data_IF_499520221599
#
_entry.id   IF_499520221599
#
_cell.length_a   1.000
_cell.length_b   1.000
_cell.length_c   1.000
_cell.angle_alpha   90.00
_cell.angle_beta   90.00
_cell.angle_gamma   90.00
#
_symmetry.space_group_name_H-M   'P 1'
#
loop_
_entity.id
_entity.type
_entity.pdbx_description
1 polymer ?
#
# COMPACT_ATOMS: atom_id res chain seq x y z
N UNK A 1 10.47 22.66 -9.69
CA UNK A 1 9.46 23.16 -10.05
C UNK A 1 8.29 24.31 -9.81
N UNK A 2 7.95 25.25 -10.02
CA UNK A 2 7.17 26.02 -9.59
C UNK A 2 5.71 26.16 -10.14
N UNK A 3 4.71 26.71 -9.30
CA UNK A 3 3.38 26.72 -9.96
C UNK A 3 3.32 28.40 -10.19
N UNK A 4 2.77 28.57 -11.78
CA UNK A 4 2.51 30.08 -11.96
C UNK A 4 0.84 30.31 -11.45
N UNK A 5 0.97 31.31 -10.38
CA UNK A 5 -0.31 31.27 -10.08
C UNK A 5 -1.07 32.95 -10.57
N UNK A 6 -2.21 33.28 -11.04
CA UNK A 6 -2.65 34.34 -11.49
C UNK A 6 -1.55 35.07 -12.09
N UNK A 7 -1.20 34.65 -13.17
CA UNK A 7 -0.04 35.41 -14.25
C UNK A 7 -0.77 35.72 -15.02
N UNK A 8 -1.07 36.60 -15.88
CA UNK A 8 -1.39 36.96 -17.48
C UNK A 8 -1.15 36.45 -18.72
N UNK A 9 0.17 36.40 -18.27
CA UNK A 9 0.71 35.89 -19.38
C UNK A 9 1.46 34.17 -19.50
N UNK A 10 1.94 33.93 -18.39
CA UNK A 10 2.23 32.58 -18.38
C UNK A 10 0.74 31.59 -18.08
N UNK A 11 -0.34 32.28 -17.89
CA UNK A 11 -1.45 31.10 -17.82
C UNK A 11 -1.63 30.73 -18.77
N UNK A 12 -2.14 29.14 -19.04
CA UNK A 12 -2.65 28.34 -19.83
C UNK A 12 -1.23 27.35 -20.59
N UNK A 13 -0.01 27.91 -20.71
CA UNK A 13 0.97 27.90 -21.57
C UNK A 13 1.29 26.15 -21.70
N UNK A 14 1.39 25.76 -22.27
CA UNK A 14 1.91 24.27 -22.32
C UNK A 14 3.01 24.04 -22.88
N UNK A 15 4.14 23.04 -23.22
CA UNK A 15 5.39 23.04 -23.48
C UNK A 15 6.67 23.57 -23.48
N UNK A 16 7.39 23.25 -24.47
CA UNK A 16 8.96 23.56 -24.23
C UNK A 16 9.13 25.25 -24.81
N UNK A 17 9.61 26.31 -23.79
CA UNK A 17 9.77 27.71 -24.42
C UNK A 17 11.98 27.19 -24.31
N UNK A 18 12.17 27.48 -25.58
CA UNK A 18 13.88 27.69 -25.41
C UNK A 18 14.47 26.38 -24.78
N UNK A 19 15.48 26.33 -24.88
CA UNK A 19 15.63 25.48 -23.98
C UNK A 19 16.26 25.64 -22.38
N UNK A 20 15.41 26.52 -21.91
CA UNK A 20 15.55 26.65 -20.50
C UNK A 20 14.24 26.35 -19.81
N UNK A 21 12.90 26.41 -20.35
CA UNK A 21 11.72 26.28 -19.72
C UNK A 21 10.66 24.89 -20.14
N UNK A 22 9.73 24.47 -19.54
CA UNK A 22 8.88 23.79 -19.94
C UNK A 22 7.83 24.05 -19.31
N UNK A 23 6.82 24.41 -20.20
CA UNK A 23 5.30 24.56 -19.19
C UNK A 23 4.23 23.43 -19.30
N UNK A 24 3.58 22.82 -18.10
CA UNK A 24 2.76 21.59 -18.61
C UNK A 24 1.27 22.04 -17.47
N UNK A 25 0.22 21.86 -17.90
CA UNK A 25 -1.09 22.16 -17.21
C UNK A 25 -1.09 21.01 -16.38
N UNK A 26 -1.17 20.65 -15.08
CA UNK A 26 -2.02 19.86 -14.02
C UNK A 26 -3.33 19.96 -13.58
N UNK A 27 -4.22 19.25 -13.63
CA UNK A 27 -5.03 19.95 -12.84
C UNK A 27 -5.53 21.47 -13.12
N UNK A 28 -5.84 22.05 -13.80
CA UNK A 28 -6.30 23.24 -14.28
C UNK A 28 -4.90 24.66 -14.13
N UNK A 29 -3.54 23.82 -13.38
CA UNK A 29 -2.90 24.50 -12.98
C UNK A 29 -1.53 24.50 -13.77
N UNK A 30 -0.85 25.97 -14.07
CA UNK A 30 0.28 25.94 -14.99
C UNK A 30 1.46 25.59 -14.36
N UNK A 31 2.38 24.62 -14.50
CA UNK A 31 3.50 24.34 -13.89
C UNK A 31 4.67 24.66 -14.72
N UNK A 32 5.51 25.32 -14.55
CA UNK A 32 6.97 25.66 -15.09
C UNK A 32 7.95 24.60 -14.34
N UNK A 33 8.93 24.19 -15.31
CA UNK A 33 9.75 23.67 -15.18
C UNK A 33 11.13 23.76 -15.64
N UNK A 34 12.48 23.61 -15.39
CA UNK A 34 13.33 23.38 -16.24
C UNK A 34 13.61 22.56 -17.31
N UNK A 35 13.77 22.53 -18.30
CA UNK A 35 13.94 21.44 -19.38
C UNK A 35 15.23 20.42 -18.84
N UNK A 36 14.46 19.18 -19.08
CA UNK A 36 15.15 17.79 -18.52
C UNK A 36 16.50 18.14 -19.03
N UNK A 37 17.29 17.49 -18.49
CA UNK A 37 18.40 16.85 -18.78
C UNK A 37 18.41 15.49 -19.63
N UNK A 38 19.28 15.23 -20.86
CA UNK A 38 19.50 13.99 -21.52
C UNK A 38 20.07 13.12 -20.39
N UNK A 39 20.14 11.93 -20.07
CA UNK A 39 20.48 11.18 -18.71
C UNK A 39 21.76 10.32 -19.05
N UNK A 40 22.72 10.84 -18.96
CA UNK A 40 23.79 10.35 -18.97
C UNK A 40 23.92 8.47 -17.88
N UNK A 41 24.51 7.35 -18.85
CA UNK A 41 24.43 6.37 -18.01
C UNK A 41 23.56 5.60 -18.11
N UNK A 42 23.60 4.46 -17.82
CA UNK A 42 22.93 2.78 -17.11
C UNK A 42 21.53 3.37 -15.72
N UNK A 43 21.09 2.50 -15.54
CA UNK A 43 20.06 2.36 -14.90
C UNK A 43 20.84 1.34 -13.70
N UNK A 44 20.57 2.30 -12.45
CA UNK A 44 21.08 1.09 -11.49
C UNK A 44 20.28 -0.17 -10.96
N UNK A 45 20.55 -0.99 -10.36
CA UNK A 45 19.50 -2.51 -10.11
C UNK A 45 18.22 -1.37 -9.12
N UNK A 46 18.30 -1.12 -8.04
CA UNK A 46 17.25 -0.07 -7.77
C UNK A 46 16.41 0.45 -8.30
N UNK A 47 17.27 1.29 -9.43
CA UNK A 47 16.41 1.98 -10.74
C UNK A 47 15.31 0.88 -11.23
N UNK A 48 15.95 -0.03 -12.15
CA UNK A 48 14.96 -0.91 -12.76
C UNK A 48 14.77 -1.61 -11.98
N UNK A 49 14.53 -1.73 -10.59
CA UNK A 49 13.33 -2.99 -9.75
C UNK A 49 12.22 -1.67 -9.72
N UNK A 50 12.68 -0.58 -9.27
CA UNK A 50 11.68 0.70 -9.23
C UNK A 50 10.76 0.36 -10.42
N UNK A 51 11.51 0.95 -11.40
CA UNK A 51 10.74 0.64 -13.24
C UNK A 51 9.75 -0.46 -13.03
N UNK A 52 10.19 -1.80 -12.91
CA UNK A 52 9.45 -3.00 -12.78
C UNK A 52 8.46 -3.00 -12.08
N UNK A 53 8.22 -2.53 -10.92
CA UNK A 53 7.37 -2.02 -10.21
C UNK A 53 6.39 -1.58 -10.51
N UNK A 54 6.97 -0.37 -11.23
CA UNK A 54 5.99 1.07 -11.51
C UNK A 54 5.33 0.13 -12.82
N UNK A 55 5.94 -0.44 -13.71
CA UNK A 55 5.07 -1.09 -14.98
C UNK A 55 4.00 -1.83 -14.65
N UNK A 56 4.11 -3.13 -13.61
CA UNK A 56 3.17 -4.02 -12.81
C UNK A 56 2.14 -2.73 -12.51
N UNK A 57 1.90 -1.21 -11.75
CA UNK A 57 1.22 -0.77 -11.33
C UNK A 57 0.51 -0.12 -12.11
N UNK A 58 1.09 -0.02 -13.33
CA UNK A 58 0.59 0.89 -14.35
C UNK A 58 -0.43 -0.44 -15.46
N UNK A 59 -0.22 -1.72 -15.09
CA UNK A 59 -0.86 -2.40 -15.85
C UNK A 59 -2.09 -2.80 -14.87
N UNK A 60 -1.70 -2.74 -13.61
CA UNK A 60 -2.95 -2.81 -12.49
C UNK A 60 -3.81 -1.80 -12.51
N UNK A 61 -3.78 -1.05 -12.84
CA UNK A 61 -4.41 0.21 -12.96
C UNK A 61 -5.55 -0.05 -14.03
N UNK A 62 -4.96 -0.11 -15.27
CA UNK A 62 -5.86 -0.35 -16.09
C UNK A 62 -6.49 -1.06 -16.03
N UNK A 63 -6.51 -2.46 -15.49
CA UNK A 63 -6.79 -3.65 -15.08
C UNK A 63 -8.10 -3.38 -14.29
N UNK A 64 -8.30 -2.63 -13.26
CA UNK A 64 -8.89 -1.96 -12.71
C UNK A 64 -10.33 -1.11 -13.13
N UNK A 65 -9.36 0.02 -14.25
CA UNK A 65 -10.31 0.76 -14.89
C UNK A 65 -11.13 -0.17 -15.80
N UNK A 66 -10.64 -1.32 -15.84
CA UNK A 66 -11.48 -2.17 -17.48
C UNK A 66 -12.86 -3.30 -16.50
N UNK A 67 -12.40 -2.98 -14.89
CA UNK A 67 -13.95 -3.90 -14.28
C UNK A 67 -14.39 -2.83 -13.91
N UNK A 68 -15.56 -3.36 -14.34
CA UNK A 68 -16.18 -1.91 -13.74
C UNK A 68 -16.90 -2.54 -12.18
N UNK A 69 -17.00 -3.60 -11.45
CA UNK A 69 -17.18 -3.46 -10.18
C UNK A 69 -15.73 -2.93 -9.50
N UNK A 70 -14.46 -3.31 -10.18
CA UNK A 70 -13.41 -2.56 -9.38
C UNK A 70 -13.52 -0.93 -9.44
N UNK A 71 -13.26 -0.64 -11.01
CA UNK A 71 -13.60 0.81 -10.98
C UNK A 71 -14.61 1.25 -10.03
N UNK A 72 -16.01 1.14 -9.66
CA UNK A 72 -16.42 1.83 -8.57
C UNK A 72 -16.02 1.91 -7.35
N UNK A 73 -15.27 0.75 -6.76
CA UNK A 73 -14.31 0.80 -5.64
C UNK A 73 -13.71 1.72 -5.37
N UNK A 74 -12.48 2.12 -6.86
CA UNK A 74 -11.80 2.48 -6.41
C UNK A 74 -11.86 4.13 -7.14
N UNK A 75 -13.47 4.33 -8.05
CA UNK A 75 -13.85 5.87 -7.99
C UNK A 75 -14.03 6.51 -6.77
N UNK A 76 -14.96 5.41 -5.70
CA UNK A 76 -15.41 5.92 -4.27
C UNK A 76 -14.19 6.54 -3.46
N UNK A 77 -12.81 6.33 -3.78
CA UNK A 77 -11.47 6.85 -3.06
C UNK A 77 -11.14 8.04 -4.09
N UNK A 78 -11.34 8.15 -5.19
CA UNK A 78 -10.53 9.17 -5.54
C UNK A 78 -11.32 10.23 -5.78
N UNK A 79 -10.12 11.50 -5.57
CA UNK A 79 -10.50 12.84 -5.66
C UNK A 79 -9.85 13.83 -6.64
N UNK A 80 -10.78 13.94 -7.34
CA UNK A 80 -10.75 14.91 -8.42
C UNK A 80 -9.93 16.35 -8.57
N UNK A 81 -10.56 16.66 -7.42
CA UNK A 81 -10.45 18.47 -6.81
C UNK A 81 -8.97 18.45 -6.75
N UNK A 82 -8.10 17.86 -5.91
CA UNK A 82 -7.12 17.30 -5.54
C UNK A 82 -6.09 16.92 -6.78
N UNK A 83 -6.46 16.10 -7.96
CA UNK A 83 -5.93 15.52 -9.30
C UNK A 83 -5.54 14.25 -8.85
N UNK A 84 -6.41 13.57 -8.37
CA UNK A 84 -6.53 11.75 -7.90
C UNK A 84 -7.38 10.89 -8.21
N UNK A 85 -6.97 10.83 -9.09
CA UNK A 85 -7.84 10.27 -10.29
C UNK A 85 -8.03 8.41 -10.13
N UNK A 86 -8.86 7.56 -10.03
CA UNK A 86 -9.51 6.64 -9.93
C UNK A 86 -8.38 5.64 -10.56
N UNK A 87 -7.37 5.73 -11.52
CA UNK A 87 -5.85 5.67 -12.30
C UNK A 87 -5.06 6.00 -10.94
N UNK A 88 -4.36 6.85 -10.28
CA UNK A 88 -4.16 7.57 -9.35
C UNK A 88 -4.11 6.48 -7.91
N UNK A 89 -5.09 6.02 -7.98
CA UNK A 89 -5.72 5.29 -6.58
C UNK A 89 -5.00 3.86 -6.42
N UNK A 90 -5.12 3.44 -8.18
CA UNK A 90 -5.26 1.76 -8.16
C UNK A 90 -3.40 1.65 -8.43
N UNK A 91 -3.18 2.64 -8.72
CA UNK A 91 -1.30 2.84 -9.07
C UNK A 91 -0.92 2.83 -7.54
N UNK A 92 -1.23 3.91 -6.73
CA UNK A 92 -0.68 3.80 -5.88
C UNK A 92 -0.84 2.47 -5.15
N UNK A 93 -2.00 2.24 -4.27
CA UNK A 93 -2.66 0.97 -4.49
C UNK A 93 -1.42 -0.15 -4.08
N UNK A 94 -1.22 -0.26 -5.44
CA UNK A 94 -0.30 -1.81 -6.10
C UNK A 94 1.07 -0.94 -5.38
N UNK A 95 1.32 0.09 -5.18
CA UNK A 95 2.87 0.17 -4.78
C UNK A 95 2.77 0.55 -3.09
N UNK A 96 2.10 0.51 -2.70
CA UNK A 96 2.42 0.73 -1.35
C UNK A 96 1.78 -0.92 -0.36
N UNK A 97 2.76 -1.46 0.71
CA UNK A 97 1.55 -2.61 1.17
C UNK A 97 0.94 -2.16 2.31
N UNK A 98 -0.26 -2.95 3.15
CA UNK A 98 -0.21 -2.51 4.14
C UNK A 98 0.76 -2.64 5.38
N UNK A 99 0.17 -1.63 6.22
CA UNK A 99 1.29 -1.42 7.31
C UNK A 99 0.28 -2.62 8.46
N UNK A 100 1.37 -3.19 9.47
CA UNK A 100 0.74 -3.56 10.44
C UNK A 100 0.69 -2.91 11.73
N UNK A 101 0.04 -1.95 12.84
CA UNK A 101 0.05 -0.75 13.24
C UNK A 101 0.23 -1.66 14.76
N UNK A 102 -0.36 -2.52 15.18
CA UNK A 102 -0.30 -3.35 16.30
C UNK A 102 -0.52 -4.75 16.49
N UNK A 103 0.12 -5.13 17.21
CA UNK A 103 -0.33 -6.70 17.40
C UNK A 103 -0.74 -7.02 18.92
N UNK A 104 -1.83 -7.10 19.59
CA UNK A 104 -2.05 -7.00 20.35
C UNK A 104 -2.43 -8.22 21.18
N UNK A 105 -1.27 -8.78 22.16
CA UNK A 105 -1.51 -10.18 22.90
C UNK A 105 -2.18 -10.34 23.89
N UNK A 106 -2.51 -9.28 24.71
CA UNK A 106 -3.21 -8.65 26.02
C UNK A 106 -4.36 -9.95 26.30
N UNK A 107 -4.78 -10.39 25.04
CA UNK A 107 -6.14 -11.45 25.67
C UNK A 107 -5.48 -12.99 25.25
N UNK A 108 -4.06 -13.34 24.75
CA UNK A 108 -3.67 -14.94 24.20
C UNK A 108 -2.64 -14.88 25.69
N UNK A 109 -3.24 -15.99 26.35
CA UNK A 109 -2.91 -17.19 27.58
C UNK A 109 -2.42 -18.30 26.79
N UNK A 110 -2.75 -18.68 25.66
CA UNK A 110 -2.44 -20.32 25.16
C UNK A 110 -3.27 -21.19 25.06
N UNK A 111 -4.50 -20.96 25.43
CA UNK A 111 -6.14 -20.92 25.59
C UNK A 111 -6.84 -21.41 24.49
N UNK A 112 -7.66 -22.50 24.08
CA UNK A 112 -8.53 -22.14 22.90
C UNK A 112 -9.55 -21.39 23.00
N UNK A 113 -9.76 -20.36 22.31
CA UNK A 113 -10.53 -19.43 22.69
C UNK A 113 -10.23 -17.81 22.90
N UNK A 114 -8.85 -18.02 23.27
CA UNK A 114 -7.92 -16.85 23.32
C UNK A 114 -8.17 -15.91 22.24
N UNK A 115 -8.20 -14.59 22.26
CA UNK A 115 -8.57 -13.63 21.86
C UNK A 115 -6.68 -12.82 21.31
N UNK A 116 -6.18 -12.81 19.54
CA UNK A 116 -5.32 -11.97 19.60
C UNK A 116 -5.95 -10.87 18.58
N UNK A 117 -5.67 -9.53 18.77
CA UNK A 117 -6.18 -8.31 18.43
C UNK A 117 -5.12 -7.81 17.53
N UNK A 118 -5.35 -7.41 16.17
CA UNK A 118 -4.38 -7.19 14.86
C UNK A 118 -5.25 -6.17 13.96
N UNK A 119 -4.41 -4.41 14.53
CA UNK A 119 -4.69 -3.99 14.09
C UNK A 119 -3.74 -3.38 12.52
N UNK A 120 -4.52 -3.27 11.61
CA UNK A 120 -3.94 -3.72 10.08
C UNK A 120 -4.44 -2.47 8.99
N UNK A 121 -3.99 -1.46 8.67
CA UNK A 121 -4.05 -0.51 8.09
C UNK A 121 -3.59 -0.58 6.27
N UNK A 122 -4.27 0.17 5.19
CA UNK A 122 -3.70 0.29 3.75
C UNK A 122 -4.46 1.60 3.15
N UNK A 123 -3.73 1.77 2.62
CA UNK A 123 -4.31 3.41 1.66
C UNK A 123 -5.87 2.62 0.80
N UNK A 124 -5.39 1.86 0.47
CA UNK A 124 -6.68 0.89 0.18
C UNK A 124 -7.40 0.25 1.08
N UNK A 125 -7.54 -1.04 0.96
CA UNK A 125 -7.86 -1.59 1.76
C UNK A 125 -7.10 -3.45 1.77
N UNK A 126 -6.39 -3.33 3.23
CA UNK A 126 -6.51 -5.07 3.99
C UNK A 126 -7.23 -5.81 3.53
N UNK A 127 -7.30 -6.64 2.72
CA UNK A 127 -7.72 -8.01 2.40
C UNK A 127 -7.82 -9.12 3.23
N UNK A 128 -6.68 -9.45 4.08
CA UNK A 128 -6.65 -11.01 4.67
C UNK A 128 -5.54 -10.57 5.80
N UNK A 129 -5.70 -10.76 6.52
CA UNK A 129 -4.50 -10.90 7.77
C UNK A 129 -4.69 -12.25 8.30
N UNK A 130 -3.81 -12.71 7.94
CA UNK A 130 -3.03 -14.25 9.04
C UNK A 130 -2.33 -14.20 9.99
N UNK A 131 -2.07 -15.29 10.75
CA UNK A 131 -1.39 -15.39 11.85
C UNK A 131 -0.73 -16.40 12.04
N UNK A 132 0.41 -16.93 12.19
CA UNK A 132 1.22 -17.93 12.47
C UNK A 132 2.00 -17.65 14.05
N UNK A 133 1.41 -19.20 14.40
CA UNK A 133 2.25 -19.23 15.92
C UNK A 133 3.11 -20.47 15.96
N UNK A 134 4.07 -19.89 16.03
CA UNK A 134 5.02 -20.92 16.28
C UNK A 134 5.75 -20.59 17.91
N UNK A 135 6.26 -22.47 18.21
CA UNK A 135 7.08 -22.10 19.66
C UNK A 135 8.65 -21.65 19.44
N UNK A 136 9.17 -21.59 20.86
CA UNK A 136 10.29 -21.10 20.78
C UNK A 136 11.44 -21.91 19.99
N UNK A 137 11.53 -23.39 20.11
CA UNK A 137 11.83 -23.89 18.75
C UNK A 137 11.92 -23.82 17.65
N UNK A 138 10.73 -23.51 16.96
CA UNK A 138 10.13 -23.24 15.43
C UNK A 138 9.27 -24.07 15.36
N UNK A 139 8.26 -25.33 15.94
CA UNK A 139 7.56 -25.78 16.03
C UNK A 139 6.24 -25.40 15.41
N UNK A 140 5.45 -25.19 14.48
CA UNK A 140 4.09 -24.71 14.52
C UNK A 140 3.50 -25.05 15.49
N UNK A 141 2.45 -24.10 16.65
CA UNK A 141 1.77 -24.25 17.38
C UNK A 141 0.36 -24.57 16.26
N UNK A 142 -0.05 -23.28 15.67
CA UNK A 142 -1.55 -23.28 14.56
C UNK A 142 -0.79 -21.80 13.88
N UNK A 143 -2.22 -22.27 12.56
CA UNK A 143 -2.16 -20.68 11.62
C UNK A 143 -3.54 -20.72 11.13
N UNK A 144 -3.91 -19.42 10.51
CA UNK A 144 -5.40 -19.47 10.29
C UNK A 144 -5.18 -17.74 9.56
N UNK A 145 -6.25 -17.38 9.09
CA UNK A 145 -7.03 -16.37 8.93
C UNK A 145 -7.64 -15.43 10.37
N UNK A 146 -7.73 -14.18 10.26
CA UNK A 146 -8.39 -13.54 11.42
C UNK A 146 -9.19 -13.07 10.61
N UNK A 147 -10.15 -12.39 11.75
CA UNK A 147 -11.65 -11.95 11.07
C UNK A 147 -11.46 -10.64 11.35
N UNK A 148 -12.09 -9.60 10.47
CA UNK A 148 -12.16 -8.19 10.05
C UNK A 148 -13.58 -7.97 10.83
N UNK A 149 -13.72 -7.59 12.23
CA UNK A 149 -14.62 -6.65 13.17
C UNK A 149 -15.33 -5.78 12.90
N UNK A 150 -14.61 -4.62 11.83
CA UNK A 150 -15.09 -3.49 11.41
C UNK A 150 -13.87 -2.53 11.48
N UNK A 151 -13.04 -2.66 12.56
CA UNK A 151 -12.30 -1.62 13.58
C UNK A 151 -10.61 -2.18 13.65
N UNK A 152 -10.39 -3.95 13.84
CA UNK A 152 -9.59 -4.79 14.07
C UNK A 152 -9.94 -6.10 13.19
N UNK A 153 -8.83 -6.98 13.19
CA UNK A 153 -8.74 -8.34 12.74
C UNK A 153 -8.13 -8.83 14.22
N UNK A 154 -9.16 -10.24 14.00
CA UNK A 154 -9.33 -10.86 15.37
C UNK A 154 -8.68 -12.23 14.89
N UNK A 155 -8.28 -12.49 15.74
CA UNK A 155 -7.64 -13.94 15.85
C UNK A 155 -8.07 -15.00 17.22
N UNK A 156 -8.79 -15.86 17.04
CA UNK A 156 -9.22 -17.13 17.87
C UNK A 156 -8.46 -17.96 17.76
N UNK A 157 -7.54 -18.25 18.99
CA UNK A 157 -6.90 -19.36 19.16
C UNK A 157 -7.52 -20.73 18.93
N UNK A 158 -7.15 -21.74 18.49
CA UNK A 158 -8.11 -22.98 18.81
C UNK A 158 -7.13 -24.25 19.09
N UNK A 159 -5.75 -23.83 19.33
CA UNK A 159 -5.05 -25.16 19.79
C UNK A 159 -4.60 -24.90 21.07
N UNK A 160 -4.55 -25.44 22.20
CA UNK A 160 -4.07 -25.26 23.47
C UNK A 160 -2.36 -25.02 23.19
N UNK A 161 -2.23 -23.97 23.55
CA UNK A 161 -0.90 -23.94 23.85
C UNK A 161 -0.26 -23.39 25.21
N UNK A 162 -0.11 -24.79 25.77
CA UNK A 162 0.78 -24.27 27.54
C UNK A 162 1.82 -23.57 27.90
N UNK A 163 2.76 -23.56 26.71
CA UNK A 163 4.07 -22.79 27.04
C UNK A 163 4.57 -21.44 26.03
N UNK A 164 4.37 -20.50 26.55
CA UNK A 164 4.47 -19.48 25.67
C UNK A 164 5.36 -18.64 25.03
N UNK A 165 6.58 -19.43 26.43
CA UNK A 165 7.41 -18.52 26.74
C UNK A 165 8.65 -18.29 25.36
N UNK A 166 9.02 -17.35 24.83
CA UNK A 166 9.75 -17.21 23.36
C UNK A 166 8.96 -17.87 22.41
N UNK A 167 7.95 -17.85 22.21
CA UNK A 167 6.90 -17.85 20.91
C UNK A 167 7.13 -16.89 19.77
N UNK A 168 6.95 -17.39 18.70
CA UNK A 168 7.14 -16.25 17.58
C UNK A 168 5.93 -16.21 17.12
N UNK A 169 5.05 -15.41 17.15
CA UNK A 169 4.01 -15.13 16.81
C UNK A 169 4.19 -13.94 15.46
N UNK A 170 3.91 -14.66 14.27
CA UNK A 170 4.10 -14.07 12.80
C UNK A 170 2.64 -13.41 12.53
N UNK A 171 2.19 -12.39 11.85
CA UNK A 171 1.25 -11.89 11.50
C UNK A 171 1.35 -11.34 9.99
N UNK A 172 0.70 -11.85 8.68
CA UNK A 172 0.96 -10.94 7.59
C UNK A 172 -0.48 -10.88 7.22
N UNK A 173 -0.50 -9.42 6.52
CA UNK A 173 -1.55 -8.83 6.22
C UNK A 173 -1.07 -8.48 4.67
N UNK A 174 -2.84 -8.66 3.91
CA UNK A 174 -2.54 -8.85 2.59
C UNK A 174 -3.25 -7.67 1.74
N UNK A 175 -3.01 -7.17 1.02
CA UNK A 175 -3.93 -5.85 0.30
C UNK A 175 -4.72 -6.24 -0.88
N UNK A 176 -5.70 -5.72 -1.87
CA UNK A 176 -5.98 -6.61 -2.71
C UNK A 176 -4.71 -6.73 -4.27
N UNK A 177 -4.23 -5.78 -4.25
CA UNK A 177 -3.03 -6.23 -5.60
C UNK A 177 -2.39 -7.08 -5.27
N UNK A 178 -2.08 -8.06 -4.19
CA UNK A 178 -1.65 -8.96 -3.36
C UNK A 178 -0.43 -8.87 -2.63
N UNK A 179 0.04 -7.44 -2.61
CA UNK A 179 1.08 -7.30 -1.79
C UNK A 179 0.89 -7.54 -0.24
N UNK A 180 1.95 -7.63 0.62
CA UNK A 180 1.66 -8.28 1.90
C UNK A 180 2.86 -7.90 2.69
N UNK A 181 2.44 -7.43 3.82
CA UNK A 181 3.73 -7.30 4.98
C UNK A 181 3.58 -8.09 6.12
N UNK A 182 4.64 -8.63 6.37
CA UNK A 182 4.92 -9.40 7.55
C UNK A 182 5.37 -8.50 8.84
N UNK A 183 5.17 -9.17 10.12
CA UNK A 183 5.44 -8.40 11.35
C UNK A 183 5.27 -9.90 12.57
N UNK A 184 6.51 -9.76 13.16
CA UNK A 184 6.55 -11.00 14.30
C UNK A 184 7.23 -10.60 15.29
N UNK A 185 6.43 -10.88 16.51
CA UNK A 185 6.25 -10.73 18.28
C UNK A 185 6.73 -11.85 18.82
N UNK A 186 7.56 -11.69 19.61
CA UNK A 186 7.84 -12.64 20.51
C UNK A 186 7.63 -12.42 22.02
N UNK A 187 6.92 -13.83 22.48
CA UNK A 187 5.79 -13.48 23.48
C UNK A 187 7.06 -14.03 24.56
#
# INVERSE_FOLDING_TARGET
>A
MAESKNNIVTHGLSGKVGDLLVFSQRNGKTIVSKVPKERTGELSDKQKAHKLRFQKAVLYAKYVLNDPAKKELYEAKADNSIGMSTYNVAVADLLNAPDIEEINLSGYAGNPGDIIKITATDDFEVVAVNLKIENSDGTLVEQGAAVNNGAEWIYTATTLNPDLTGDKITVTASDAPANFTEESKIV
#
